data_IF_748757494172
#
_entry.id   IF_748757494172
#
_cell.length_a   1.000
_cell.length_b   1.000
_cell.length_c   1.000
_cell.angle_alpha   90.00
_cell.angle_beta   90.00
_cell.angle_gamma   90.00
#
_symmetry.space_group_name_H-M   'P 1'
#
loop_
_entity.id
_entity.type
_entity.pdbx_description
1 polymer ?
#
# COMPACT_ATOMS: atom_id res chain seq x y z
N UNK A 1 -18.52 7.08 7.47
CA UNK A 1 -17.84 5.69 8.75
C UNK A 1 -16.78 5.85 9.13
N UNK A 2 -16.54 5.94 10.29
CA UNK A 2 -14.67 6.39 10.92
C UNK A 2 -14.45 4.50 10.70
N UNK A 3 -13.37 4.48 9.45
CA UNK A 3 -12.50 3.16 9.24
C UNK A 3 -11.52 3.19 10.15
N UNK A 4 -10.92 1.99 10.61
CA UNK A 4 -9.35 2.10 11.09
C UNK A 4 -8.50 2.49 10.55
N UNK A 5 -7.71 3.18 11.98
CA UNK A 5 -6.17 3.76 11.11
C UNK A 5 -5.22 3.13 10.70
N UNK A 6 -5.12 3.11 9.33
CA UNK A 6 -3.73 2.67 8.45
C UNK A 6 -2.27 2.99 9.37
N UNK A 7 -1.83 2.21 9.63
CA UNK A 7 -0.29 2.44 10.77
C UNK A 7 0.89 1.99 10.08
N UNK A 8 0.53 1.22 9.54
CA UNK A 8 2.15 0.47 8.99
C UNK A 8 1.67 -0.63 7.38
N UNK A 9 2.25 -0.89 6.43
CA UNK A 9 2.73 -1.30 5.62
C UNK A 9 3.27 -1.88 4.99
N UNK A 10 3.36 -3.05 4.15
CA UNK A 10 4.47 -4.62 3.73
C UNK A 10 4.31 -4.86 2.55
N UNK A 11 4.73 -4.33 1.44
CA UNK A 11 4.69 -4.27 0.04
C UNK A 11 5.39 -5.74 -0.39
N UNK A 12 4.38 -6.76 -1.52
CA UNK A 12 5.36 -7.65 -1.37
C UNK A 12 5.78 -8.11 -3.21
N UNK A 13 6.60 -9.00 -3.72
CA UNK A 13 6.83 -9.32 -5.00
C UNK A 13 5.83 -9.31 -6.11
N UNK A 14 4.40 -9.53 -5.60
CA UNK A 14 3.58 -9.93 -6.70
C UNK A 14 2.27 -8.69 -6.32
N UNK A 15 3.02 -7.52 -6.19
CA UNK A 15 1.92 -6.25 -6.59
C UNK A 15 0.91 -6.49 -5.00
N UNK A 16 0.85 -7.29 -4.47
CA UNK A 16 -0.01 -6.74 -3.26
C UNK A 16 0.64 -6.42 -2.07
N UNK A 17 -0.13 -5.07 -0.80
CA UNK A 17 0.41 -5.14 0.02
C UNK A 17 -0.26 -5.29 1.32
N UNK A 18 0.38 -5.89 2.11
CA UNK A 18 -0.29 -6.27 3.80
C UNK A 18 -0.17 -4.84 4.10
N UNK A 19 -1.80 -5.04 5.14
CA UNK A 19 -2.22 -3.48 5.90
C UNK A 19 -2.35 -3.66 7.11
N UNK A 20 -1.59 -2.68 7.75
CA UNK A 20 -1.94 -3.36 9.57
C UNK A 20 -2.94 -1.88 10.11
N UNK A 21 -3.73 -2.24 10.46
CA UNK A 21 -4.74 -1.37 11.05
C UNK A 21 -4.85 -1.14 12.36
N UNK A 22 -5.21 -0.33 13.29
CA UNK A 22 -5.03 0.12 14.74
C UNK A 22 -5.91 -0.72 15.43
N UNK A 23 -7.14 -0.84 14.74
CA UNK A 23 -8.15 -2.38 15.55
C UNK A 23 -7.46 -3.94 15.66
N UNK A 24 -6.21 -3.77 15.15
CA UNK A 24 -5.77 -4.92 15.05
C UNK A 24 -5.60 -5.86 13.70
N UNK A 25 -6.88 -5.22 12.93
CA UNK A 25 -6.67 -6.13 11.49
C UNK A 25 -5.09 -6.28 10.38
N UNK A 26 -5.26 -7.33 10.07
CA UNK A 26 -4.41 -7.35 8.72
C UNK A 26 -5.06 -7.31 7.88
N UNK A 27 -4.56 -7.05 6.50
CA UNK A 27 -5.48 -7.00 5.16
C UNK A 27 -3.94 -7.01 4.46
N UNK A 28 -4.50 -7.66 3.35
CA UNK A 28 -3.85 -7.53 1.97
C UNK A 28 -4.80 -6.95 0.78
N UNK A 29 -3.97 -6.20 0.31
CA UNK A 29 -4.65 -5.35 -0.89
C UNK A 29 -3.56 -5.53 -2.03
N UNK A 30 -4.44 -6.08 -3.49
CA UNK A 30 -3.83 -6.53 -4.49
C UNK A 30 -3.64 -4.95 -5.21
N UNK A 31 -2.23 -4.47 -5.52
CA UNK A 31 -2.64 -3.60 -6.43
C UNK A 31 -1.86 -3.98 -7.71
N UNK A 32 -1.86 -5.04 -8.74
CA UNK A 32 -1.30 -5.01 -9.65
C UNK A 32 -2.28 -4.34 -10.66
N UNK A 33 -3.51 -4.14 -10.52
CA UNK A 33 -3.98 -2.90 -11.34
C UNK A 33 -3.13 -1.66 -11.83
N UNK A 34 -2.10 -1.47 -11.13
CA UNK A 34 -0.81 -0.56 -11.40
C UNK A 34 -0.40 -0.96 -12.81
N UNK A 35 -0.34 -2.24 -13.05
CA UNK A 35 0.09 -2.37 -14.39
C UNK A 35 0.20 -2.87 -15.47
N UNK A 36 -1.51 -2.09 -15.63
CA UNK A 36 -2.23 -1.51 -16.65
C UNK A 36 -2.77 0.02 -16.96
N UNK A 37 -1.46 0.84 -15.79
CA UNK A 37 -1.83 2.07 -15.80
C UNK A 37 -0.54 2.66 -16.20
N UNK A 38 -0.31 3.90 -16.96
CA UNK A 38 0.48 4.63 -18.02
C UNK A 38 0.69 5.87 -16.92
N UNK A 39 1.50 6.25 -17.25
CA UNK A 39 1.81 8.41 -16.94
C UNK A 39 2.81 8.19 -15.62
N UNK A 40 2.25 8.52 -14.15
CA UNK A 40 3.02 8.86 -13.07
C UNK A 40 3.09 7.23 -12.51
N UNK A 41 2.20 6.18 -12.74
CA UNK A 41 2.17 4.94 -12.46
C UNK A 41 3.68 4.58 -12.72
N UNK A 42 4.39 4.62 -14.03
CA UNK A 42 5.09 3.63 -15.06
C UNK A 42 6.25 3.72 -14.18
N UNK A 43 6.56 4.48 -12.88
CA UNK A 43 7.62 4.10 -11.95
C UNK A 43 7.23 2.92 -11.28
N UNK A 44 5.87 2.65 -10.95
CA UNK A 44 5.38 1.56 -10.19
C UNK A 44 5.45 0.20 -10.70
N UNK A 45 6.05 0.32 -12.43
CA UNK A 45 6.11 -1.05 -12.98
C UNK A 45 7.09 -1.71 -12.65
N UNK A 46 8.42 -1.06 -11.97
CA UNK A 46 9.31 -1.73 -11.43
C UNK A 46 9.00 -2.21 -9.97
N UNK A 47 8.94 -3.58 -9.54
CA UNK A 47 9.14 -4.27 -8.49
C UNK A 47 9.71 -3.49 -7.40
N UNK A 48 11.16 -3.32 -7.29
CA UNK A 48 11.92 -2.99 -6.78
C UNK A 48 11.62 -1.23 -6.18
N UNK A 49 11.30 -0.51 -7.35
CA UNK A 49 10.61 1.12 -7.10
C UNK A 49 9.04 0.77 -5.99
N UNK A 50 8.10 -0.21 -6.73
CA UNK A 50 6.57 -0.25 -5.53
C UNK A 50 7.18 -0.64 -4.46
N UNK A 51 7.95 -0.97 -3.65
CA UNK A 51 8.42 -1.71 -2.88
C UNK A 51 8.83 -0.83 -2.00
N UNK A 52 10.26 -0.04 -2.34
CA UNK A 52 10.97 1.06 -1.91
C UNK A 52 10.51 2.72 -1.97
N UNK A 53 9.33 2.55 -2.41
CA UNK A 53 8.70 3.94 -2.33
C UNK A 53 7.52 3.90 -2.17
N UNK A 54 6.52 2.25 -1.39
CA UNK A 54 5.51 2.48 -0.63
C UNK A 54 5.72 2.52 0.70
N UNK A 55 4.53 3.16 0.98
CA UNK A 55 4.55 4.15 2.23
C UNK A 55 3.01 4.74 2.70
N UNK A 56 3.10 5.18 4.26
CA UNK A 56 1.62 5.56 4.49
C UNK A 56 2.15 7.19 4.17
N UNK A 57 1.16 8.24 3.53
CA UNK A 57 1.18 9.26 3.01
C UNK A 57 -0.33 9.67 3.09
N UNK A 58 -0.65 10.72 3.45
CA UNK A 58 -2.52 11.62 3.46
C UNK A 58 -3.08 10.55 4.09
N UNK A 59 -2.64 10.02 4.92
CA UNK A 59 -3.34 8.77 5.78
C UNK A 59 -3.86 7.40 5.78
N UNK A 60 -3.38 7.00 4.51
CA UNK A 60 -3.75 6.13 3.46
C UNK A 60 -2.34 4.98 2.69
N UNK A 61 -2.40 4.33 2.37
CA UNK A 61 -1.20 3.52 1.11
C UNK A 61 -1.31 4.55 0.25
N UNK A 62 0.08 4.43 0.27
CA UNK A 62 0.78 5.65 -0.81
C UNK A 62 2.14 4.83 -1.32
N UNK A 63 2.50 5.83 -2.63
CA UNK A 63 4.11 5.80 -2.61
C UNK A 63 4.70 7.00 -3.30
N UNK A 64 5.92 7.46 -2.54
CA UNK A 64 6.73 8.22 -2.57
C UNK A 64 7.33 8.67 -3.91
N UNK A 65 6.12 9.30 -4.69
CA UNK A 65 6.74 8.94 -6.79
C UNK A 65 7.96 10.35 -6.37
N UNK A 66 7.76 11.71 -5.16
CA UNK A 66 8.58 12.41 -5.67
C UNK A 66 10.43 11.98 -4.58
N UNK A 67 9.83 10.88 -3.71
CA UNK A 67 11.30 10.83 -2.88
C UNK A 67 11.38 11.62 -1.56
N UNK A 68 10.50 12.44 -1.54
CA UNK A 68 11.28 13.82 -0.88
C UNK A 68 9.81 13.79 0.21
N UNK A 69 8.82 12.62 0.24
CA UNK A 69 7.63 13.16 1.47
C UNK A 69 6.74 14.56 0.69
N UNK A 70 7.12 14.40 -0.36
CA UNK A 70 5.64 15.28 -0.91
C UNK A 70 4.39 14.75 -0.92
N UNK A 71 3.70 15.32 -0.06
CA UNK A 71 2.26 15.30 0.18
C UNK A 71 0.99 15.64 -1.17
N UNK A 72 2.11 16.28 -2.18
CA UNK A 72 1.22 16.96 -3.14
C UNK A 72 1.74 16.10 -4.56
N UNK A 73 2.85 14.93 -4.51
CA UNK A 73 3.38 14.73 -5.72
C UNK A 73 3.91 13.19 -4.99
N UNK A 74 2.99 12.19 -4.71
CA UNK A 74 2.34 10.76 -4.50
C UNK A 74 1.41 10.60 -5.24
N UNK A 75 1.71 9.18 -5.20
CA UNK A 75 0.50 7.96 -5.49
C UNK A 75 -0.43 7.98 -4.21
N UNK A 76 -1.43 8.48 -3.42
CA UNK A 76 -2.40 7.95 -2.97
C UNK A 76 -3.26 6.82 -2.98
N UNK A 77 -4.08 6.45 -2.27
CA UNK A 77 -5.20 5.20 -2.51
C UNK A 77 -6.40 5.62 -2.12
N UNK A 78 -7.70 5.94 -2.14
CA UNK A 78 -8.53 6.59 -1.38
C UNK A 78 -8.71 5.32 0.28
N UNK A 79 -8.76 6.03 1.59
CA UNK A 79 -8.72 5.19 2.70
C UNK A 79 -9.64 3.93 2.29
N UNK A 80 -10.99 4.46 2.16
CA UNK A 80 -12.37 3.74 1.92
C UNK A 80 -12.34 2.67 0.96
N UNK A 81 -11.28 2.95 -0.47
CA UNK A 81 -11.33 1.75 -1.24
C UNK A 81 -10.37 1.02 -0.64
N UNK A 82 -8.63 1.23 -0.33
CA UNK A 82 -8.14 0.62 0.11
C UNK A 82 -8.60 -0.50 1.47
N UNK A 83 -9.49 -0.46 2.24
CA UNK A 83 -10.21 -0.85 3.42
C UNK A 83 -10.99 -1.70 3.06
N UNK A 84 -12.17 -1.52 2.00
CA UNK A 84 -13.16 -2.06 1.37
C UNK A 84 -12.80 -3.13 0.59
N UNK A 85 -11.61 -3.07 -0.26
CA UNK A 85 -11.55 -3.39 -1.59
C UNK A 85 -10.45 -4.72 -0.55
N UNK A 86 -9.24 -4.57 0.64
CA UNK A 86 -8.41 -5.71 0.99
C UNK A 86 -9.15 -6.71 1.85
N UNK A 87 -8.59 -7.86 1.61
CA UNK A 87 -8.98 -8.66 2.19
C UNK A 87 -8.22 -9.07 3.71
N UNK A 88 -8.90 -9.41 4.54
CA UNK A 88 -8.64 -9.74 6.27
C UNK A 88 -8.21 -10.95 6.33
N UNK A 89 -7.06 -10.68 6.75
CA UNK A 89 -5.80 -12.22 6.64
C UNK A 89 -5.62 -12.84 7.89
N UNK A 90 -4.84 -14.02 8.21
CA UNK A 90 -4.67 -14.70 9.24
C UNK A 90 -3.02 -14.66 8.79
N UNK A 91 -2.28 -13.98 7.90
CA UNK A 91 -1.09 -14.29 7.82
C UNK A 91 -0.28 -12.97 8.25
N UNK A 92 0.56 -12.90 8.92
CA UNK A 92 1.66 -12.11 9.55
C UNK A 92 3.17 -11.54 8.98
N UNK A 93 3.18 -11.29 7.72
CA UNK A 93 4.41 -11.92 6.74
C UNK A 93 5.67 -11.04 7.81
N UNK A 94 5.37 -10.53 8.97
CA UNK A 94 6.43 -10.53 9.79
C UNK A 94 7.24 -10.94 11.01
N UNK A 95 6.02 -12.46 10.54
CA UNK A 95 6.09 -13.36 11.26
C UNK A 95 6.90 -14.89 10.87
N UNK A 96 7.18 -14.62 9.17
CA UNK A 96 7.57 -15.86 8.37
C UNK A 96 9.27 -15.67 8.51
N UNK A 97 9.80 -17.21 8.80
CA UNK A 97 11.18 -16.82 8.98
C UNK A 97 11.57 -16.57 7.63
N UNK A 98 13.04 -15.78 7.63
CA UNK A 98 13.59 -15.69 6.86
C UNK A 98 14.60 -16.68 6.02
#
# INVERSE_FOLDING_TARGET
MLQPKLFQVFPTSDYSVYLFYDNGEIRLYDCSWILNKSGVFTKLHDIENFKELCTIMNGTLAWDISECRDFYNCIDICPDTVYQESVKTRTDPLKIPA
#
